data_IF_409862780367
#
_entry.id   IF_409862780367
#
_cell.length_a   1.000
_cell.length_b   1.000
_cell.length_c   1.000
_cell.angle_alpha   90.00
_cell.angle_beta   90.00
_cell.angle_gamma   90.00
#
_symmetry.space_group_name_H-M   'P 1'
#
loop_
_entity.id
_entity.type
_entity.pdbx_description
1 polymer ?
#
# COMPACT_ATOMS: atom_id res chain seq x y z
N UNK A 1 13.82 -16.91 5.47
CA UNK A 1 13.22 -18.04 5.43
C UNK A 1 11.78 -17.46 4.26
N UNK A 2 11.95 -18.28 3.48
CA UNK A 2 10.77 -18.12 3.09
C UNK A 2 9.85 -19.22 3.66
N UNK A 3 8.92 -18.61 3.50
CA UNK A 3 7.07 -19.21 4.07
C UNK A 3 6.33 -20.01 3.35
N UNK A 4 6.73 -20.99 3.16
CA UNK A 4 5.59 -22.08 1.73
C UNK A 4 4.14 -21.59 2.47
N UNK A 5 3.38 -21.85 1.84
CA UNK A 5 2.06 -21.67 2.12
C UNK A 5 1.43 -22.26 0.71
N UNK A 6 0.36 -23.26 1.11
CA UNK A 6 -0.85 -23.95 0.58
C UNK A 6 -1.09 -23.48 -0.79
N UNK A 7 -1.57 -21.73 -1.20
CA UNK A 7 -1.86 -21.45 -1.76
C UNK A 7 -1.72 -19.68 -1.25
N UNK A 8 -2.37 -19.08 -2.29
CA UNK A 8 -2.14 -17.42 -2.26
C UNK A 8 -3.29 -16.94 -1.33
N UNK A 9 -4.44 -17.75 -1.15
CA UNK A 9 -5.69 -17.75 0.64
C UNK A 9 -5.23 -17.59 1.49
N UNK A 10 -3.87 -18.82 1.34
CA UNK A 10 -3.45 -19.22 3.26
C UNK A 10 -2.21 -18.37 3.06
N UNK A 11 -1.39 -17.41 2.06
CA UNK A 11 -0.44 -16.19 2.36
C UNK A 11 -1.50 -15.13 3.08
N UNK A 12 -2.76 -14.51 1.85
CA UNK A 12 -3.47 -13.47 2.73
C UNK A 12 -3.51 -13.63 3.91
N UNK A 13 -4.50 -14.40 4.54
CA UNK A 13 -5.30 -14.85 5.87
C UNK A 13 -4.05 -14.60 6.47
N UNK A 14 -2.51 -15.52 6.61
CA UNK A 14 -1.46 -15.06 7.25
C UNK A 14 -1.12 -13.87 7.31
N UNK A 15 -1.12 -13.03 6.46
CA UNK A 15 -1.17 -11.89 6.17
C UNK A 15 -1.08 -10.68 7.18
N UNK A 16 -2.90 -10.78 7.13
CA UNK A 16 -4.27 -10.59 7.73
C UNK A 16 -3.89 -10.72 9.13
N UNK A 17 -3.32 -12.10 9.70
CA UNK A 17 -3.85 -12.60 11.08
C UNK A 17 -2.81 -11.97 12.12
N UNK A 18 -1.69 -11.89 10.85
CA UNK A 18 -0.44 -11.17 11.39
C UNK A 18 -0.55 -9.27 11.87
N UNK A 19 -1.43 -8.71 10.50
CA UNK A 19 -1.17 -7.19 11.51
C UNK A 19 -2.39 -7.20 12.16
N UNK A 20 -3.35 -7.99 12.15
CA UNK A 20 -4.28 -8.00 13.19
C UNK A 20 -3.52 -8.50 14.99
N UNK A 21 -2.34 -9.30 15.05
CA UNK A 21 -2.14 -10.18 16.26
C UNK A 21 -0.55 -8.93 16.56
N UNK A 22 -0.29 -8.36 15.84
CA UNK A 22 0.90 -7.51 15.73
C UNK A 22 0.75 -5.90 16.23
N UNK A 23 -0.70 -5.39 15.95
CA UNK A 23 -1.42 -4.27 16.04
C UNK A 23 -1.03 -2.94 15.12
N UNK A 24 -0.45 -3.53 13.99
CA UNK A 24 -0.57 -2.92 12.74
C UNK A 24 -1.09 -3.03 11.38
N UNK A 25 -2.15 -3.74 11.85
CA UNK A 25 -3.56 -3.33 10.91
C UNK A 25 -3.99 -1.43 11.29
N UNK A 26 -4.75 -0.91 10.52
CA UNK A 26 -5.24 0.40 10.32
C UNK A 26 -6.82 0.54 9.80
N UNK A 27 -7.45 1.42 10.48
CA UNK A 27 -8.66 1.66 9.54
C UNK A 27 -8.28 1.59 8.01
N UNK A 28 -9.26 0.56 7.21
CA UNK A 28 -10.48 0.41 7.70
C UNK A 28 -10.50 -1.23 7.93
N UNK A 29 -11.10 -1.26 9.28
CA UNK A 29 -11.45 -2.53 9.60
C UNK A 29 -12.20 -3.46 9.35
N UNK A 30 -12.32 -4.93 9.56
CA UNK A 30 -11.34 -6.03 9.38
C UNK A 30 -10.46 -5.90 8.35
N UNK A 31 -8.93 -6.10 8.38
CA UNK A 31 -8.01 -5.76 7.63
C UNK A 31 -8.24 -7.45 6.13
N UNK A 32 -9.40 -8.56 6.41
CA UNK A 32 -9.75 -9.85 5.45
C UNK A 32 -10.25 -9.40 4.88
N UNK A 33 -9.64 -9.70 3.49
CA UNK A 33 -10.94 -9.33 2.10
C UNK A 33 -10.35 -8.62 1.68
N UNK A 34 -9.83 -7.27 2.17
CA UNK A 34 -9.06 -6.59 1.44
C UNK A 34 -7.66 -5.81 1.15
N UNK A 35 -7.31 -4.77 0.88
CA UNK A 35 -6.06 -4.26 0.40
C UNK A 35 -6.00 -3.55 1.94
N UNK A 36 -5.27 -4.21 3.16
CA UNK A 36 -5.23 -4.07 4.43
C UNK A 36 -4.25 -2.54 4.47
N UNK A 37 -4.32 -1.62 5.28
CA UNK A 37 -4.05 -0.52 5.88
C UNK A 37 -2.81 -1.05 6.74
N UNK A 38 -2.31 -0.54 6.95
CA UNK A 38 -1.22 -0.95 8.40
C UNK A 38 -0.16 0.49 8.88
N UNK A 39 0.48 0.37 9.60
CA UNK A 39 0.95 1.23 10.50
C UNK A 39 2.52 1.67 9.64
N UNK A 40 2.99 2.97 9.44
CA UNK A 40 3.97 3.06 8.22
C UNK A 40 3.79 2.71 7.11
N UNK A 41 2.61 3.20 6.45
CA UNK A 41 2.24 3.10 4.93
C UNK A 41 2.34 4.40 4.79
N UNK A 42 2.86 5.75 5.70
CA UNK A 42 3.55 7.11 5.13
C UNK A 42 4.86 7.00 4.82
N UNK A 43 5.44 5.81 5.77
CA UNK A 43 6.76 6.01 5.62
C UNK A 43 7.39 5.21 4.72
N UNK A 44 6.07 4.03 4.12
CA UNK A 44 6.79 2.89 3.08
C UNK A 44 6.94 3.98 2.03
N UNK A 45 5.45 4.70 1.78
CA UNK A 45 5.02 5.65 0.81
C UNK A 45 6.40 6.85 0.53
N UNK A 46 7.03 7.59 1.57
CA UNK A 46 8.13 8.24 1.70
C UNK A 46 9.19 7.64 0.81
N UNK A 47 9.19 6.28 1.36
CA UNK A 47 10.84 5.67 0.88
C UNK A 47 10.71 5.73 -0.88
N UNK A 48 9.27 5.34 -1.54
CA UNK A 48 9.13 4.69 -2.49
C UNK A 48 9.50 6.15 -3.95
N UNK A 49 9.04 7.94 -2.89
CA UNK A 49 9.76 8.48 -3.87
C UNK A 49 11.07 9.02 -4.11
N UNK A 50 11.73 8.41 -3.27
CA UNK A 50 13.19 8.09 -3.02
C UNK A 50 13.74 7.76 -3.90
N UNK A 51 13.57 6.87 -4.41
CA UNK A 51 13.86 5.57 -5.27
C UNK A 51 13.83 5.71 -6.67
N UNK A 52 14.41 5.30 -7.79
CA UNK A 52 14.19 5.23 -9.25
C UNK A 52 13.42 3.59 -9.63
N UNK A 53 12.08 3.87 -10.21
CA UNK A 53 11.81 5.43 -11.41
C UNK A 53 11.06 5.82 -10.73
N UNK A 54 10.76 6.22 -9.16
CA UNK A 54 9.21 6.76 -9.14
C UNK A 54 9.99 8.63 -8.45
N UNK A 55 11.21 8.44 -8.56
CA UNK A 55 11.95 9.75 -8.18
C UNK A 55 11.82 10.62 -9.25
N UNK A 56 11.88 10.58 -10.61
CA UNK A 56 11.90 10.80 -11.74
C UNK A 56 10.90 10.65 -12.69
N UNK A 57 9.34 10.11 -12.38
CA UNK A 57 8.75 9.96 -12.99
C UNK A 57 8.09 11.37 -12.70
N UNK A 58 7.34 11.11 -14.29
CA UNK A 58 6.24 12.50 -14.67
C UNK A 58 4.88 12.41 -14.42
N UNK A 59 4.60 11.08 -14.46
CA UNK A 59 3.32 10.33 -15.07
C UNK A 59 3.51 9.13 -13.40
N UNK A 60 2.65 9.22 -12.93
CA UNK A 60 2.63 8.21 -11.72
C UNK A 60 0.81 7.63 -11.59
N UNK A 61 0.69 6.26 -11.38
CA UNK A 61 -0.50 5.46 -11.38
C UNK A 61 -0.66 5.20 -10.23
N UNK A 62 -1.63 5.55 -9.46
CA UNK A 62 -1.75 4.97 -7.37
C UNK A 62 -3.67 5.05 -7.68
N UNK A 63 -3.88 3.51 -6.95
CA UNK A 63 -4.66 2.79 -6.33
C UNK A 63 -5.95 4.13 -5.50
N UNK A 64 -7.07 4.00 -5.55
CA UNK A 64 -8.26 4.78 -4.50
C UNK A 64 -7.80 3.99 -3.00
N UNK A 65 -7.04 2.77 -2.73
CA UNK A 65 -7.32 1.61 -1.70
C UNK A 65 -6.25 2.44 -0.54
N UNK A 66 -7.03 2.51 1.20
CA UNK A 66 -6.41 3.25 2.05
C UNK A 66 -5.07 3.27 2.13
N UNK A 67 -4.03 2.37 1.96
CA UNK A 67 -2.86 1.99 2.06
C UNK A 67 -1.88 2.87 1.13
N UNK A 68 -2.88 3.53 -0.04
CA UNK A 68 -2.06 4.12 -0.61
C UNK A 68 -2.82 5.44 -0.89
N UNK A 69 -3.27 5.83 0.20
CA UNK A 69 -3.39 7.32 0.30
C UNK A 69 -2.05 8.31 0.52
N UNK A 70 -1.34 7.91 1.14
CA UNK A 70 0.05 8.67 1.74
C UNK A 70 0.68 9.10 -0.17
N UNK A 71 0.46 7.80 -0.51
CA UNK A 71 0.86 8.15 -2.46
C UNK A 71 0.68 9.13 -2.93
N UNK A 72 -0.56 8.94 -2.88
CA UNK A 72 -1.99 9.80 -3.94
C UNK A 72 -1.16 11.05 -3.10
N UNK A 73 -1.41 11.58 -2.06
CA UNK A 73 -0.93 12.91 -1.40
C UNK A 73 0.30 13.31 -1.80
N UNK A 74 1.26 12.62 -1.77
CA UNK A 74 2.96 13.10 -2.11
C UNK A 74 2.86 12.91 -3.49
N UNK A 75 1.96 12.34 -4.32
CA UNK A 75 2.00 12.51 -5.66
C UNK A 75 1.25 13.96 -6.19
N UNK A 76 0.10 14.23 -5.54
CA UNK A 76 -0.28 15.99 -5.85
C UNK A 76 0.88 17.13 -5.43
N UNK A 77 1.86 16.56 -4.85
CA UNK A 77 2.73 17.97 -4.50
C UNK A 77 3.22 18.62 -5.68
N UNK A 78 3.83 19.77 -6.01
CA UNK A 78 3.72 20.76 -7.18
C UNK A 78 4.84 20.16 -8.25
N UNK A 79 5.05 19.11 -8.48
CA UNK A 79 6.07 18.49 -9.61
C UNK A 79 5.79 17.32 -9.88
N UNK A 80 4.70 16.34 -9.57
CA UNK A 80 4.65 15.26 -10.55
C UNK A 80 2.97 15.23 -10.96
N UNK A 81 2.57 14.70 -12.40
CA UNK A 81 1.45 14.72 -12.56
C UNK A 81 1.23 12.88 -12.00
N UNK A 82 -0.25 13.49 -11.05
CA UNK A 82 -0.64 12.49 -10.73
C UNK A 82 -1.51 11.57 -11.63
N UNK A 83 -1.78 10.44 -12.33
CA UNK A 83 -3.01 9.95 -13.00
C UNK A 83 -3.83 8.65 -12.08
N UNK A 84 -4.63 9.49 -11.40
CA UNK A 84 -5.45 8.71 -10.53
C UNK A 84 -6.59 7.96 -10.99
N UNK A 85 -5.76 6.25 -11.50
CA UNK A 85 -7.29 5.35 -12.10
C UNK A 85 -7.99 4.58 -10.90
N UNK A 86 -9.06 5.37 -11.10
CA UNK A 86 -10.49 4.19 -10.47
C UNK A 86 -10.37 3.16 -11.06
N UNK A 87 -10.17 2.06 -10.50
CA UNK A 87 -11.46 0.26 -11.40
C UNK A 87 -12.19 0.19 -10.41
N UNK A 88 -13.05 0.35 -11.12
CA UNK A 88 -14.42 -0.46 -10.91
C UNK A 88 -14.18 -1.14 -9.46
#
# INVERSE_FOLDING_TARGET
>A
MARDFADKNAARQWVWDRLVAEGEARFPFPPHGRIPNFAGAEVAAARLFNIEPWKSATAIKVNPDSPQRPLRAEALRPSASLLVVSTQ
#
